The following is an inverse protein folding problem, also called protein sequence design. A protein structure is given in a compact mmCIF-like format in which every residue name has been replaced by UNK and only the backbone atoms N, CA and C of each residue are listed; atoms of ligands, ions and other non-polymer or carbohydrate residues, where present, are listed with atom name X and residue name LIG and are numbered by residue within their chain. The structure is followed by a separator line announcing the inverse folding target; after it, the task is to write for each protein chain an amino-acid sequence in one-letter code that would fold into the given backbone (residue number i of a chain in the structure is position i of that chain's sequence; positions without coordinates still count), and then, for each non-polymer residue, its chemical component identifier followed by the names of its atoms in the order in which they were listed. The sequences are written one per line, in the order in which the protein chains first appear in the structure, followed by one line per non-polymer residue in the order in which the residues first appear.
data_IF_194012711996
#
_entry.id   IF_194012711996
#
_cell.length_a   1.000
_cell.length_b   1.000
_cell.length_c   1.000
_cell.angle_alpha   90.00
_cell.angle_beta   90.00
_cell.angle_gamma   90.00
#
_symmetry.space_group_name_H-M   'P 1'
#
loop_
_entity.id
_entity.type
_entity.pdbx_description
1 polymer ?
#
# COMPACT_ATOMS: atom_id res chain seq x y z
N UNK A 1 14.21 5.15 3.68
CA UNK A 1 13.89 5.55 2.84
C UNK A 1 12.49 6.56 2.43
N UNK A 2 12.17 7.08 1.28
CA UNK A 2 10.44 7.05 1.13
C UNK A 2 9.42 6.45 0.79
N UNK A 3 8.68 6.84 1.29
CA UNK A 3 7.32 5.76 1.75
C UNK A 3 6.38 5.87 -0.07
N UNK A 4 6.64 7.14 -0.38
CA UNK A 4 6.04 6.92 -1.60
C UNK A 4 6.75 6.16 -3.15
N UNK A 5 8.16 5.87 -3.19
CA UNK A 5 8.67 5.39 -3.89
C UNK A 5 8.68 3.72 -3.11
N UNK A 6 8.71 3.41 -1.86
CA UNK A 6 8.47 2.32 -1.26
C UNK A 6 6.87 1.83 -1.72
N UNK A 7 6.20 2.55 -2.14
CA UNK A 7 4.58 2.31 -2.64
C UNK A 7 4.69 1.58 -3.59
N UNK A 8 5.56 2.65 -4.76
CA UNK A 8 5.79 1.93 -6.58
C UNK A 8 6.51 0.56 -6.70
N UNK A 9 6.99 0.48 -5.72
CA UNK A 9 7.59 -1.21 -5.88
C UNK A 9 6.76 -1.89 -5.08
N UNK A 10 5.97 -1.87 -3.92
CA UNK A 10 4.91 -2.03 -3.45
C UNK A 10 4.22 -2.98 -4.62
N UNK A 11 3.47 -1.86 -5.07
CA UNK A 11 2.58 -2.30 -6.46
C UNK A 11 3.13 -2.97 -7.19
N UNK A 12 4.29 -2.62 -8.08
CA UNK A 12 4.43 -3.03 -9.24
C UNK A 12 4.64 -4.77 -8.84
N UNK A 13 5.38 -5.37 -7.16
CA UNK A 13 5.88 -6.50 -7.31
C UNK A 13 4.29 -7.35 -6.55
N UNK A 14 3.60 -6.83 -5.50
CA UNK A 14 2.55 -7.25 -5.06
C UNK A 14 1.41 -7.11 -5.53
N UNK A 15 0.98 -5.95 -6.36
CA UNK A 15 -0.30 -6.01 -6.79
C UNK A 15 -0.35 -6.18 -8.14
N UNK A 16 0.77 -6.14 -8.93
CA UNK A 16 0.42 -6.20 -10.56
C UNK A 16 1.23 -7.50 -10.80
N UNK A 17 2.64 -7.86 -10.38
CA UNK A 17 3.07 -8.95 -10.78
C UNK A 17 2.43 -10.21 -9.86
N UNK A 18 1.84 -10.31 -8.91
CA UNK A 18 1.69 -11.05 -8.32
C UNK A 18 0.23 -11.89 -8.59
N UNK A 19 -0.70 -11.10 -8.93
CA UNK A 19 -1.80 -11.27 -9.46
C UNK A 19 -1.37 -12.10 -11.32
N UNK A 20 -1.14 -11.88 -11.38
CA UNK A 20 -0.67 -12.42 -12.53
C UNK A 20 0.01 -13.92 -12.42
N UNK A 21 1.08 -13.74 -11.25
CA UNK A 21 1.81 -14.97 -11.11
C UNK A 21 1.20 -16.47 -10.46
N UNK A 22 0.29 -15.67 -10.11
CA UNK A 22 -0.96 -16.62 -9.05
C UNK A 22 -2.15 -16.91 -9.58
N UNK A 23 -2.85 -15.89 -10.66
CA UNK A 23 -3.71 -16.17 -11.38
C UNK A 23 -3.99 -16.35 -12.98
N UNK A 24 -2.35 -15.82 -13.40
CA UNK A 24 -2.55 -15.66 -14.98
C UNK A 24 -2.62 -17.78 -15.42
N UNK A 25 -2.71 -17.40 -17.10
CA UNK A 25 -1.95 -18.66 -17.54
C UNK A 25 -0.78 -18.52 -17.57
N UNK A 26 -0.04 -19.50 -17.87
CA UNK A 26 1.52 -19.32 -18.39
C UNK A 26 1.83 -18.48 -19.62
N UNK A 27 1.23 -18.37 -20.44
CA UNK A 27 1.15 -17.26 -21.94
C UNK A 27 1.46 -15.98 -20.87
N UNK A 28 0.06 -15.68 -20.03
CA UNK A 28 0.46 -14.41 -19.47
C UNK A 28 1.81 -14.07 -18.27
N UNK A 29 1.82 -15.20 -17.67
CA UNK A 29 3.16 -15.20 -16.89
C UNK A 29 4.44 -14.44 -18.02
N UNK A 30 4.24 -15.56 -18.86
CA UNK A 30 5.59 -15.29 -19.70
C UNK A 30 5.66 -14.44 -20.53
N UNK A 31 4.43 -13.78 -20.90
CA UNK A 31 4.48 -12.25 -21.36
C UNK A 31 4.79 -11.24 -21.06
N UNK A 32 4.33 -11.24 -19.66
CA UNK A 32 3.92 -10.22 -18.17
C UNK A 32 5.35 -10.03 -17.69
N UNK A 33 5.62 -10.50 -16.97
CA UNK A 33 6.51 -11.11 -15.69
C UNK A 33 7.97 -10.55 -16.15
N UNK A 34 8.65 -10.90 -16.66
CA UNK A 34 10.20 -10.35 -17.19
C UNK A 34 10.18 -9.33 -17.51
N UNK A 35 9.70 -8.65 -18.77
CA UNK A 35 9.01 -6.97 -18.49
C UNK A 35 9.14 -6.68 -17.36
N UNK A 36 8.26 -6.83 -16.44
CA UNK A 36 7.78 -6.05 -15.42
C UNK A 36 9.13 -5.99 -13.95
N UNK A 37 9.05 -7.39 -13.69
CA UNK A 37 10.46 -7.85 -13.35
C UNK A 37 11.66 -6.71 -13.41
N UNK A 38 12.05 -6.49 -14.86
CA UNK A 38 13.16 -5.81 -15.15
C UNK A 38 12.93 -4.56 -15.34
N UNK A 39 11.60 -3.84 -14.46
CA UNK A 39 10.70 -2.37 -14.55
C UNK A 39 11.02 -1.81 -16.48
N UNK A 40 10.61 -2.59 -16.90
CA UNK A 40 10.62 -1.97 -18.45
C UNK A 40 9.11 -1.77 -18.40
N UNK A 41 8.11 -2.69 -18.15
CA UNK A 41 6.95 -2.41 -18.02
C UNK A 41 6.04 -1.60 -16.43
N UNK A 42 5.57 -1.23 -16.49
CA UNK A 42 5.07 -0.94 -15.34
C UNK A 42 3.92 -1.22 -15.06
N UNK A 43 3.15 -1.83 -13.89
CA UNK A 43 2.04 -1.77 -13.41
C UNK A 43 0.93 -1.26 -12.83
N UNK A 44 -0.27 -0.85 -12.63
CA UNK A 44 -0.96 -0.24 -11.70
C UNK A 44 -2.77 -1.21 -11.08
N UNK A 45 -2.67 -0.97 -10.00
CA UNK A 45 -3.69 -2.29 -9.73
C UNK A 45 -5.45 -1.42 -9.62
N UNK A 46 -6.09 -1.42 -10.26
CA UNK A 46 -7.55 -1.02 -10.51
C UNK A 46 -8.64 -1.89 -9.87
N UNK A 47 -8.29 -1.15 -8.19
CA UNK A 47 -9.27 -2.33 -7.16
C UNK A 47 -10.82 -0.97 -6.53
N UNK A 48 -10.13 0.07 -5.83
CA UNK A 48 -10.60 1.16 -5.36
C UNK A 48 -11.50 2.00 -6.55
N UNK A 49 -12.88 2.56 -5.68
CA UNK A 49 -13.52 3.35 -7.14
C UNK A 49 -13.90 4.54 -6.03
N UNK A 50 -14.24 5.56 -6.81
CA UNK A 50 -14.73 6.83 -6.11
C UNK A 50 -15.64 6.56 -5.06
N UNK A 51 -16.53 5.60 -5.26
CA UNK A 51 -17.49 5.07 -4.07
C UNK A 51 -17.53 4.36 -3.03
N UNK A 52 -16.71 3.26 -3.82
CA UNK A 52 -16.26 1.71 -2.86
C UNK A 52 -14.57 2.10 -3.02
N UNK A 53 -14.39 2.24 -1.12
CA UNK A 53 -12.91 1.91 -1.05
C UNK A 53 -12.73 0.79 -0.09
N UNK A 54 -13.42 0.91 1.28
CA UNK A 54 -13.45 0.11 2.24
C UNK A 54 -14.41 -0.88 1.99
N UNK A 55 -14.93 -0.89 1.18
CA UNK A 55 -16.22 -2.07 0.98
C UNK A 55 -15.83 -2.22 -1.09
N UNK A 56 -14.47 -3.01 -1.30
CA UNK A 56 -14.34 -3.60 -2.71
C UNK A 56 -15.95 -4.34 -3.27
N UNK A 57 -16.01 -4.92 -2.31
CA UNK A 57 -17.43 -6.23 -3.07
C UNK A 57 -18.35 -5.09 -3.58
N UNK A 58 -18.78 -4.11 -3.57
CA UNK A 58 -19.49 -3.47 -4.14
C UNK A 58 -19.58 -2.50 -5.27
N UNK A 59 -18.22 -2.70 -5.58
CA UNK A 59 -17.52 -2.02 -7.05
C UNK A 59 -19.02 -2.17 -8.47
N UNK A 60 -18.91 -0.66 -8.85
CA UNK A 60 -19.78 -0.14 -9.74
C UNK A 60 -19.08 -1.04 -10.90
N UNK A 61 -17.89 -0.90 -11.58
CA UNK A 61 -17.16 -1.51 -12.39
C UNK A 61 -17.59 -2.68 -13.25
N UNK A 62 -17.99 -3.02 -14.33
CA UNK A 62 -18.33 -4.01 -14.95
C UNK A 62 -17.43 -4.26 -16.18
N UNK A 63 -17.51 -5.56 -16.53
CA UNK A 63 -16.74 -5.94 -17.90
C UNK A 63 -18.30 -7.17 -18.15
N UNK A 64 -18.71 -6.99 -19.63
CA UNK A 64 -19.31 -7.54 -20.40
C UNK A 64 -18.99 -8.78 -21.34
N UNK A 65 -19.10 -9.84 -21.36
CA UNK A 65 -18.62 -10.67 -22.65
C UNK A 65 -19.43 -10.42 -23.91
N UNK A 66 -18.73 -10.26 -24.43
CA UNK A 66 -19.03 -10.28 -26.37
C UNK A 66 -18.27 -11.13 -27.25
N UNK A 67 -19.11 -12.60 -27.42
CA UNK A 67 -17.74 -13.13 -28.01
C UNK A 67 -16.41 -13.63 -27.21
N UNK A 68 -15.66 -13.49 -27.91
CA UNK A 68 -14.18 -13.58 -27.53
C UNK A 68 -13.36 -12.68 -26.74
N UNK A 69 -14.13 -11.63 -26.30
CA UNK A 69 -13.57 -10.63 -26.01
C UNK A 69 -14.86 -9.88 -24.36
N UNK A 70 -14.36 -8.91 -23.90
CA UNK A 70 -14.73 -8.24 -22.99
C UNK A 70 -14.93 -6.73 -22.69
N UNK A 71 -15.67 -6.38 -22.61
CA UNK A 71 -16.04 -4.95 -22.45
C UNK A 71 -16.17 -4.23 -21.44
N UNK A 72 -15.00 -3.19 -20.95
CA UNK A 72 -15.04 -2.71 -19.66
C UNK A 72 -15.74 -1.28 -19.54
N UNK A 73 -16.66 -1.35 -18.56
CA UNK A 73 -16.94 -0.07 -18.38
C UNK A 73 -16.53 0.51 -16.81
N UNK A 74 -16.81 1.86 -16.01
CA UNK A 74 -16.30 2.40 -15.00
C UNK A 74 -14.81 2.97 -14.56
N UNK A 75 -14.77 3.06 -13.18
CA UNK A 75 -13.32 4.11 -13.00
C UNK A 75 -12.90 3.47 -11.52
N UNK A 76 -11.33 3.62 -11.65
CA UNK A 76 -10.86 3.51 -10.36
C UNK A 76 -10.08 4.76 -9.93
N UNK A 77 -10.23 5.03 -8.29
CA UNK A 77 -9.69 6.26 -8.19
C UNK A 77 -8.20 5.58 -6.63
N UNK A 78 -7.53 6.63 -6.86
CA UNK A 78 -6.53 6.47 -5.73
C UNK A 78 -5.23 5.82 -6.35
N UNK A 79 -5.61 5.44 -7.56
CA UNK A 79 -4.32 4.53 -7.76
C UNK A 79 -2.75 4.63 -8.18
N UNK A 80 -2.20 4.33 -7.47
CA UNK A 80 -0.47 4.17 -7.68
C UNK A 80 -0.27 3.98 -9.15
N UNK A 81 0.69 4.49 -9.71
CA UNK A 81 1.10 4.67 -11.32
C UNK A 81 0.25 5.14 -12.36
N UNK A 82 -1.61 4.65 -12.02
CA UNK A 82 -1.91 5.04 -12.79
C UNK A 82 -1.55 5.96 -14.67
N UNK A 83 -0.93 7.18 -14.01
CA UNK A 83 -0.79 8.17 -14.90
C UNK A 83 0.93 7.64 -15.68
N UNK A 84 1.31 6.88 -15.15
CA UNK A 84 2.87 6.20 -16.06
C UNK A 84 2.81 4.77 -15.78
N UNK A 85 1.64 3.85 -16.06
CA UNK A 85 1.57 2.02 -16.23
C UNK A 85 1.34 1.98 -17.67
N UNK A 86 1.90 0.90 -18.12
CA UNK A 86 2.10 0.14 -19.02
C UNK A 86 0.98 -0.83 -19.58
N UNK A 87 0.08 -1.60 -18.13
CA UNK A 87 -0.87 -2.40 -17.98
C UNK A 87 -1.41 -2.03 -16.25
N UNK A 88 -2.57 -2.29 -16.83
CA UNK A 88 -3.56 -2.08 -15.85
C UNK A 88 -4.14 -3.26 -15.27
N UNK A 89 -4.52 -4.03 -14.19
CA UNK A 89 -4.67 -4.76 -12.94
C UNK A 89 -6.35 -4.64 -13.03
N UNK A 90 -7.31 -4.74 -13.43
CA UNK A 90 -8.27 -4.24 -12.98
C UNK A 90 -9.53 -5.19 -12.60
N UNK A 91 -9.91 -5.24 -11.66
CA UNK A 91 -10.97 -5.58 -11.27
C UNK A 91 -12.67 -5.64 -11.99
N UNK A 92 -13.52 -6.02 -12.00
CA UNK A 92 -14.54 -5.94 -12.52
C UNK A 92 -15.62 -6.78 -11.92
N UNK A 93 -16.78 -6.24 -11.64
CA UNK A 93 -18.12 -7.80 -11.85
C UNK A 93 -18.55 -7.55 -13.29
N UNK A 94 -18.98 -9.19 -13.24
CA UNK A 94 -19.41 -9.75 -14.89
C UNK A 94 -20.55 -10.49 -14.13
N UNK A 95 -21.23 -11.11 -15.47
CA UNK A 95 -22.80 -11.61 -15.15
C UNK A 95 -22.15 -13.44 -14.74
N UNK A 96 -21.03 -13.20 -14.74
CA UNK A 96 -20.13 -14.65 -14.65
C UNK A 96 -19.90 -14.31 -12.80
N UNK A 97 -19.98 -13.44 -12.30
CA UNK A 97 -19.36 -12.54 -10.95
C UNK A 97 -18.24 -12.22 -10.97
N UNK A 98 -17.03 -12.18 -10.07
CA UNK A 98 -16.14 -11.21 -9.73
C UNK A 98 -14.92 -11.74 -10.52
N UNK A 99 -14.04 -10.84 -11.68
CA UNK A 99 -13.15 -11.46 -12.31
C UNK A 99 -11.98 -10.29 -12.16
N UNK A 100 -10.72 -10.47 -12.34
CA UNK A 100 -9.61 -9.64 -13.21
C UNK A 100 -9.49 -9.93 -14.54
N UNK A 101 -8.85 -8.79 -14.85
CA UNK A 101 -8.06 -8.39 -16.37
C UNK A 101 -6.75 -7.65 -16.53
N UNK A 102 -6.29 -8.02 -17.27
CA UNK A 102 -4.90 -7.20 -17.67
C UNK A 102 -5.21 -6.13 -19.23
N UNK A 103 -5.65 -4.66 -18.73
CA UNK A 103 -5.63 -3.90 -19.51
C UNK A 103 -4.69 -3.21 -19.64
N UNK A 104 -4.37 -3.16 -20.99
CA UNK A 104 -3.71 -2.28 -21.96
C UNK A 104 -3.61 -0.33 -21.23
N UNK A 105 -2.88 0.02 -21.10
CA UNK A 105 -3.11 1.53 -20.55
C UNK A 105 -3.37 2.29 -22.15
N UNK A 106 -3.09 1.99 -23.14
CA UNK A 106 -3.21 2.50 -24.32
C UNK A 106 -4.02 2.12 -25.54
N UNK A 107 -5.21 1.88 -24.33
CA UNK A 107 -6.57 0.80 -24.96
C UNK A 107 -7.42 2.07 -25.73
N UNK A 108 -8.00 1.84 -26.63
CA UNK A 108 -9.42 3.02 -26.90
C UNK A 108 -10.52 2.90 -25.73
N UNK A 109 -10.88 4.31 -25.29
CA UNK A 109 -11.70 4.19 -24.30
C UNK A 109 -11.18 4.32 -23.01
N UNK A 110 -9.61 3.91 -22.89
CA UNK A 110 -9.19 3.98 -21.45
C UNK A 110 -8.05 5.66 -21.27
N UNK A 111 -8.67 6.19 -20.34
CA UNK A 111 -7.95 7.20 -19.78
C UNK A 111 -7.46 7.52 -18.63
N UNK A 112 -6.31 7.88 -17.72
CA UNK A 112 -5.80 8.21 -16.82
C UNK A 112 -5.30 9.41 -16.57
N UNK A 113 -5.79 10.14 -15.15
CA UNK A 113 -5.63 11.22 -14.89
C UNK A 113 -4.79 11.62 -13.50
N UNK A 114 -3.57 12.26 -13.00
CA UNK A 114 -2.93 12.43 -12.37
C UNK A 114 -3.78 12.92 -11.27
N UNK A 115 -3.84 12.52 -9.62
CA UNK A 115 -4.68 13.26 -8.55
C UNK A 115 -3.45 14.14 -8.29
N UNK A 116 -3.25 15.34 -8.25
CA UNK A 116 -3.06 16.80 -8.07
C UNK A 116 -2.71 16.87 -6.34
N UNK A 117 -2.01 17.96 -6.04
CA UNK A 117 -2.01 18.13 -4.64
C UNK A 117 -2.48 17.63 -3.56
N UNK A 118 -1.73 16.27 -3.94
CA UNK A 118 -1.34 15.55 -2.47
C UNK A 118 -0.26 15.78 -1.53
N UNK A 119 -0.89 15.97 -0.32
CA UNK A 119 0.04 16.34 0.81
C UNK A 119 1.17 15.13 1.26
N UNK A 120 0.42 14.46 1.19
CA UNK A 120 1.03 13.02 1.43
C UNK A 120 1.77 11.87 0.44
N UNK A 121 2.65 10.78 0.27
CA UNK A 121 3.28 10.16 -0.30
C UNK A 121 3.41 10.97 -1.77
N UNK A 122 4.42 11.93 -1.64
CA UNK A 122 4.35 13.14 -3.08
C UNK A 122 5.46 12.81 -3.80
N UNK A 123 5.93 11.47 -3.69
CA UNK A 123 7.27 10.85 -4.67
C UNK A 123 6.43 9.68 -5.29
N UNK A 124 4.97 9.34 -4.81
CA UNK A 124 4.53 8.30 -5.98
C UNK A 124 3.36 8.50 -6.64
N UNK A 125 3.58 9.10 -8.01
CA UNK A 125 2.38 9.05 -8.86
C UNK A 125 1.20 8.35 -8.64
N UNK A 126 -0.01 9.27 -8.40
CA UNK A 126 -1.43 8.42 -8.31
C UNK A 126 -2.56 8.86 -8.72
N UNK A 127 -3.47 8.23 -9.23
CA UNK A 127 -4.09 9.23 -10.38
C UNK A 127 -5.36 8.21 -10.42
N UNK A 128 -5.99 8.52 -11.10
CA UNK A 128 -7.40 7.53 -11.22
C UNK A 128 -7.52 7.77 -13.01
N UNK A 129 -8.09 6.34 -12.98
CA UNK A 129 -8.76 6.33 -14.46
C UNK A 129 -10.48 5.75 -15.01
N UNK A 130 -10.48 5.91 -16.00
CA UNK A 130 -11.76 5.68 -16.84
C UNK A 130 -11.46 4.72 -17.71
N UNK A 131 -12.52 3.96 -17.63
CA UNK A 131 -13.10 2.92 -18.79
C UNK A 131 -14.39 3.03 -19.37
N UNK A 132 -14.33 3.15 -20.62
CA UNK A 132 -15.43 3.30 -21.48
C UNK A 132 -15.66 3.02 -23.25
N UNK A 133 -16.40 2.01 -22.35
CA UNK A 133 -16.53 0.55 -23.80
C UNK A 133 -14.73 0.01 -24.22
N UNK A 134 -13.54 0.05 -22.82
CA UNK A 134 -12.30 -0.77 -23.42
C UNK A 134 -12.84 -2.28 -23.53
N UNK A 135 -12.03 -2.45 -24.63
CA UNK A 135 -12.29 -3.92 -25.65
C UNK A 135 -10.88 -4.33 -24.95
N UNK A 136 -11.04 -5.88 -24.39
CA UNK A 136 -10.03 -6.91 -23.90
C UNK A 136 -10.28 -8.03 -24.54
N UNK A 137 -8.99 -8.67 -25.01
CA UNK A 137 -9.30 -10.19 -25.47
C UNK A 137 -9.90 -10.98 -24.13
N UNK A 138 -10.07 -12.50 -24.44
CA UNK A 138 -10.29 -13.46 -23.05
C UNK A 138 -9.33 -13.60 -22.64
N UNK A 139 -7.90 -13.61 -23.42
CA UNK A 139 -6.85 -13.37 -23.51
C UNK A 139 -6.17 -13.08 -22.51
N UNK A 140 -6.89 -11.73 -22.25
CA UNK A 140 -6.53 -10.55 -20.99
C UNK A 140 -7.50 -11.25 -20.04
N UNK A 141 -8.30 -12.03 -19.43
CA UNK A 141 -8.94 -11.89 -18.51
C UNK A 141 -7.86 -12.90 -17.37
N UNK A 142 -7.56 -12.80 -16.10
CA UNK A 142 -7.12 -13.91 -15.50
C UNK A 142 -7.69 -15.19 -14.83
N UNK A 143 -7.16 -16.33 -15.74
CA UNK A 143 -8.31 -17.46 -15.63
C UNK A 143 -8.81 -17.79 -14.13
N UNK A 144 -8.00 -17.95 -12.99
CA UNK A 144 -8.09 -18.40 -11.73
C UNK A 144 -8.55 -17.03 -10.83
N UNK A 145 -8.81 -15.88 -11.24
CA UNK A 145 -9.08 -14.74 -10.72
C UNK A 145 -10.61 -15.01 -10.83
N UNK A 146 -11.33 -16.48 -9.51
CA UNK A 146 -12.88 -16.14 -9.92
C UNK A 146 -13.51 -15.45 -8.46
N UNK A 147 -13.23 -14.80 -8.07
CA UNK A 147 -14.03 -14.24 -6.78
C UNK A 147 -13.29 -13.03 -6.25
N UNK A 148 -13.93 -12.04 -5.25
CA UNK A 148 -13.24 -11.23 -4.54
C UNK A 148 -12.03 -11.40 -3.52
N UNK A 149 -11.90 -13.24 -2.92
CA UNK A 149 -10.85 -13.17 -2.37
C UNK A 149 -9.36 -13.16 -3.37
N UNK A 150 -9.71 -12.91 -4.65
CA UNK A 150 -8.17 -12.95 -5.46
C UNK A 150 -7.79 -11.15 -4.88
N UNK A 151 -7.94 -10.01 -5.09
CA UNK A 151 -7.76 -9.28 -5.18
C UNK A 151 -7.35 -8.64 -3.47
N UNK A 152 -8.24 -9.51 -2.62
CA UNK A 152 -7.61 -9.13 -1.09
C UNK A 152 -6.59 -10.02 -1.22
N UNK A 153 -6.14 -11.50 -1.76
CA UNK A 153 -4.55 -11.70 -1.34
C UNK A 153 -3.72 -10.95 -1.78
N UNK A 154 -3.85 -10.47 -2.74
CA UNK A 154 -2.76 -9.28 -3.61
C UNK A 154 -2.79 -8.06 -2.12
N UNK A 155 -3.54 -7.65 -1.92
CA UNK A 155 -3.69 -6.85 -0.30
C UNK A 155 -2.71 -7.62 0.67
N UNK A 156 -2.96 -8.71 1.07
CA UNK A 156 -2.18 -9.47 1.89
C UNK A 156 -0.79 -9.26 2.00
N UNK A 157 -0.37 -9.29 0.79
CA UNK A 157 0.64 -9.43 0.08
C UNK A 157 1.31 -8.49 0.43
N UNK A 158 0.87 -6.70 -0.02
CA UNK A 158 1.24 -5.43 -0.26
C UNK A 158 1.32 -5.16 1.35
N UNK A 159 0.51 -5.89 2.24
CA UNK A 159 -0.06 -5.26 4.08
C UNK A 159 1.42 -5.83 4.08
N UNK A 160 2.14 -6.94 4.25
CA UNK A 160 2.90 -7.89 4.28
C UNK A 160 4.24 -6.33 4.48
N UNK A 161 3.99 -6.83 2.97
CA UNK A 161 5.71 -5.38 3.10
C UNK A 161 5.51 -3.76 3.50
N UNK A 162 4.43 -3.70 4.30
CA UNK A 162 3.88 -2.17 4.41
C UNK A 162 4.46 -2.62 6.29
N UNK A 163 4.24 -3.88 6.77
CA UNK A 163 4.39 -3.77 8.29
C UNK A 163 6.24 -3.51 8.29
N UNK A 164 6.39 -4.13 7.44
CA UNK A 164 8.28 -3.75 7.48
C UNK A 164 8.60 -2.47 6.87
N UNK A 165 8.03 -2.08 6.28
CA UNK A 165 8.04 -0.45 5.72
C UNK A 165 8.22 0.70 6.92
N UNK A 166 7.11 0.08 7.51
CA UNK A 166 6.52 1.03 8.49
C UNK A 166 7.96 1.34 9.95
N UNK A 167 8.42 0.34 9.95
CA UNK A 167 9.32 0.06 11.08
C UNK A 167 10.72 0.78 10.46
N UNK A 168 11.01 0.82 8.95
CA UNK A 168 11.83 2.07 8.66
C UNK A 168 11.66 3.19 8.85
N UNK A 169 10.39 3.92 8.26
CA UNK A 169 10.33 4.80 8.78
C UNK A 169 10.47 5.17 10.34
N UNK A 170 10.42 4.28 11.45
CA UNK A 170 10.30 5.16 12.67
C UNK A 170 11.91 4.99 13.57
N UNK A 171 12.91 4.11 12.51
CA UNK A 171 14.02 4.38 12.00
C UNK A 171 14.80 5.68 11.87
N UNK A 172 14.18 5.76 10.66
CA UNK A 172 14.71 6.81 10.51
C UNK A 172 14.65 8.40 10.86
N UNK A 173 13.17 8.79 11.15
CA UNK A 173 12.50 9.10 12.21
C UNK A 173 13.68 9.46 13.62
N UNK A 174 13.99 7.96 14.00
CA UNK A 174 14.77 8.11 15.23
C UNK A 174 15.90 8.37 15.18
N UNK A 175 17.29 8.23 14.45
CA UNK A 175 18.20 8.55 13.95
C UNK A 175 18.26 10.06 13.54
N UNK A 176 17.45 10.88 12.90
CA UNK A 176 17.49 12.21 12.59
C UNK A 176 16.79 12.91 13.74
N UNK A 177 16.37 12.44 14.39
CA UNK A 177 15.96 13.35 15.85
C UNK A 177 17.46 13.11 17.01
N UNK A 178 18.05 11.78 16.52
CA UNK A 178 18.93 11.70 17.95
C UNK A 178 20.68 12.31 17.15
N UNK A 179 20.60 12.44 15.91
CA UNK A 179 21.78 13.38 15.32
C UNK A 179 21.37 14.92 15.72
N UNK A 180 20.59 15.46 15.34
CA UNK A 180 19.61 16.74 15.62
C UNK A 180 20.25 16.95 17.03
N UNK A 181 19.73 15.83 18.04
CA UNK A 181 19.78 16.57 19.33
C UNK A 181 20.81 16.83 19.77
N UNK A 182 21.92 15.65 19.30
CA UNK A 182 23.00 15.56 20.19
C UNK A 182 23.92 16.79 19.23
N UNK A 183 24.18 17.20 18.23
CA UNK A 183 24.61 18.42 17.46
C UNK A 183 24.09 19.91 18.19
N UNK A 184 22.66 19.72 18.38
CA UNK A 184 21.86 21.17 18.94
C UNK A 184 22.53 21.37 20.26
N UNK A 185 23.08 22.34 20.49
CA UNK A 185 23.15 23.01 21.92
C UNK A 185 21.77 24.35 22.44
N UNK A 186 21.18 23.92 23.42
CA UNK A 186 20.45 24.88 24.23
C UNK A 186 20.61 24.87 25.74
N UNK A 187 20.67 26.01 26.33
CA UNK A 187 20.48 26.42 27.41
C UNK A 187 22.39 25.76 28.07
N UNK A 188 23.18 26.16 27.42
CA UNK A 188 24.45 25.55 27.48
C UNK A 188 25.01 23.97 27.60
N UNK A 189 23.85 23.39 27.13
CA UNK A 189 24.35 21.34 26.48
C UNK A 189 23.33 21.47 25.31
N UNK A 190 24.17 20.11 24.92
CA UNK A 190 22.88 19.66 23.98
C UNK A 190 21.83 18.96 24.12
N UNK A 191 20.96 18.99 23.36
CA UNK A 191 19.48 18.69 23.81
C UNK A 191 19.15 17.46 23.91
N UNK A 192 20.14 16.78 23.56
CA UNK A 192 20.19 15.00 24.39
C UNK A 192 20.59 14.72 25.43
N UNK A 193 20.75 15.25 25.99
CA UNK A 193 21.15 15.61 27.65
C UNK A 193 20.30 16.53 28.76
N UNK A 194 19.26 16.60 27.91
CA UNK A 194 17.71 16.27 28.76
C UNK A 194 16.94 15.55 29.06
N UNK A 195 16.43 15.08 30.39
CA UNK A 195 15.93 14.03 30.43
C UNK A 195 14.65 14.01 29.85
N UNK A 196 13.81 14.92 29.57
CA UNK A 196 12.64 14.87 28.84
C UNK A 196 12.62 14.23 27.42
N UNK A 197 13.93 14.55 27.31
CA UNK A 197 14.67 14.24 25.65
C UNK A 197 14.98 12.40 25.43
N UNK A 198 15.52 12.12 26.86
CA UNK A 198 16.25 11.00 26.39
C UNK A 198 14.68 9.75 27.03
N UNK A 199 13.74 10.44 27.52
CA UNK A 199 12.52 9.65 27.58
C UNK A 199 12.10 9.43 26.61
N UNK A 200 12.13 10.32 25.57
CA UNK A 200 11.17 10.01 24.19
C UNK A 200 11.63 9.13 23.32
N UNK A 201 13.14 9.13 23.82
CA UNK A 201 14.23 8.33 22.44
C UNK A 201 14.16 6.94 23.32
N UNK A 202 14.02 6.62 24.34
CA UNK A 202 13.84 5.58 25.02
C UNK A 202 12.39 5.06 24.69
N UNK A 203 11.31 5.44 24.78
CA UNK A 203 9.98 5.54 24.29
C UNK A 203 9.99 4.74 23.31
N UNK A 204 10.37 5.85 22.12
CA UNK A 204 10.67 5.53 20.50
C UNK A 204 11.19 4.03 20.07
N UNK A 205 12.55 4.04 21.06
CA UNK A 205 13.27 2.70 20.60
C UNK A 205 12.46 1.38 20.87
N UNK A 206 11.89 1.63 22.50
CA UNK A 206 11.12 0.47 22.92
C UNK A 206 9.97 0.12 21.64
N UNK A 207 8.97 0.84 21.45
CA UNK A 207 8.16 0.67 20.37
C UNK A 207 9.04 0.38 18.91
N UNK A 208 9.71 1.00 18.62
CA UNK A 208 10.25 0.42 17.56
C UNK A 208 10.99 -0.58 17.10
N UNK A 209 11.47 -1.53 18.50
CA UNK A 209 11.56 -2.36 18.84
C UNK A 209 10.92 -3.76 18.96
N UNK A 210 9.25 -3.64 19.72
CA UNK A 210 8.18 -4.38 19.30
C UNK A 210 7.91 -4.26 18.18
N UNK A 211 7.60 -2.99 17.53
CA UNK A 211 7.62 -3.37 15.76
C UNK A 211 8.35 -4.18 15.13
N UNK A 212 9.35 -3.74 15.41
CA UNK A 212 10.61 -5.08 14.53
C UNK A 212 10.34 -6.55 14.68
N UNK A 213 10.18 -6.93 15.97
CA UNK A 213 10.39 -8.21 16.39
C UNK A 213 8.55 -8.71 15.89
N UNK A 214 7.56 -7.89 15.64
CA UNK A 214 6.55 -8.08 14.98
C UNK A 214 6.32 -8.63 13.92
N UNK A 215 7.10 -7.79 12.68
CA UNK A 215 7.32 -7.73 11.49
C UNK A 215 8.41 -9.33 11.23
N UNK A 216 9.10 -9.41 12.22
CA UNK A 216 10.34 -10.52 12.22
C UNK A 216 9.22 -12.05 12.61
N UNK A 217 8.77 -11.96 13.27
CA UNK A 217 7.53 -12.84 13.42
C UNK A 217 6.30 -12.88 12.20
N UNK A 218 6.12 -12.34 11.14
CA UNK A 218 5.34 -12.80 9.84
C UNK A 218 6.38 -12.81 9.27
N UNK A 219 7.72 -12.80 9.11
CA UNK A 219 8.58 -13.23 8.06
C UNK A 219 8.57 -14.83 8.08
N UNK A 220 8.81 -15.26 9.51
CA UNK A 220 8.30 -16.91 9.97
C UNK A 220 7.20 -17.15 9.95
N UNK A 221 6.44 -16.80 10.28
CA UNK A 221 4.87 -17.41 10.10
C UNK A 221 4.71 -17.13 8.13
N UNK A 222 5.54 -16.82 7.04
CA UNK A 222 5.34 -16.96 6.18
C UNK A 222 6.14 -17.75 5.40
N UNK A 223 7.25 -17.93 6.25
CA UNK A 223 7.99 -19.23 5.62
C UNK A 223 7.82 -20.65 5.88
N UNK A 224 6.58 -20.82 7.26
CA UNK A 224 6.27 -21.89 7.75
C UNK A 224 5.21 -22.21 7.23
N UNK A 225 4.35 -21.59 6.19
CA UNK A 225 3.04 -21.10 5.83
C UNK A 225 1.83 -21.17 6.23
N UNK A 226 1.81 -20.57 7.48
CA UNK A 226 0.91 -20.31 8.88
C UNK A 226 0.52 -19.12 8.73
N UNK A 227 1.49 -18.12 8.19
CA UNK A 227 0.38 -17.06 7.95
C UNK A 227 -0.91 -16.64 7.70
N UNK A 228 -1.98 -15.80 8.37
CA UNK A 228 -3.27 -15.44 8.29
C UNK A 228 -3.54 -14.13 8.46
N UNK A 229 -4.74 -13.71 7.36
CA UNK A 229 -5.01 -12.19 7.15
C UNK A 229 -4.75 -11.22 8.53
N UNK A 230 -5.05 -12.06 9.57
CA UNK A 230 -5.09 -11.45 11.00
C UNK A 230 -3.58 -11.04 11.66
N UNK A 231 -2.93 -12.04 10.88
CA UNK A 231 -1.74 -11.35 11.60
C UNK A 231 -1.09 -10.81 10.97
N UNK A 232 -1.26 -10.52 9.42
CA UNK A 232 -0.67 -9.12 8.56
C UNK A 232 -1.79 -8.10 9.20
N UNK A 233 -2.53 -8.17 9.47
CA UNK A 233 -3.31 -6.84 9.82
C UNK A 233 -2.82 -5.98 11.24
N UNK A 234 -2.82 -6.93 12.36
CA UNK A 234 -2.27 -6.59 13.26
C UNK A 234 -0.93 -5.86 13.38
N UNK A 235 0.41 -6.26 12.11
CA UNK A 235 1.36 -5.57 12.05
C UNK A 235 1.30 -4.75 11.56
N UNK A 236 0.17 -4.68 10.23
CA UNK A 236 -0.09 -3.35 9.28
C UNK A 236 -0.21 -2.48 10.56
N UNK A 237 -1.25 -2.75 11.29
CA UNK A 237 -2.02 -1.55 12.17
C UNK A 237 -0.67 -1.20 12.98
N UNK A 238 -0.36 -1.83 14.22
CA UNK A 238 0.15 -1.90 14.99
C UNK A 238 1.62 -0.70 14.21
N UNK A 239 2.33 -1.57 14.13
CA UNK A 239 3.71 -0.53 13.02
C UNK A 239 3.46 0.75 12.28
N UNK A 240 2.47 0.81 11.82
CA UNK A 240 1.91 2.04 11.21
C UNK A 240 1.72 3.00 12.68
N UNK A 241 1.25 2.70 13.32
CA UNK A 241 0.86 4.14 14.61
C UNK A 241 2.14 4.02 14.97
N UNK A 242 3.04 3.00 15.51
CA UNK A 242 4.41 3.36 15.78
C UNK A 242 5.41 3.98 15.23
N UNK A 243 5.16 4.23 13.30
CA UNK A 243 5.76 5.02 12.95
C UNK A 243 5.22 6.57 12.54
N UNK A 244 4.12 6.54 12.77
CA UNK A 244 3.86 7.76 13.18
C UNK A 244 4.12 8.58 14.42
N UNK A 245 3.48 8.26 15.45
CA UNK A 245 3.79 8.36 16.25
C UNK A 245 5.54 9.04 16.73
N UNK A 246 6.64 8.33 16.72
CA UNK A 246 8.01 8.13 16.29
C UNK A 246 8.09 9.66 15.30
N UNK A 247 7.44 9.56 13.90
CA UNK A 247 7.58 10.49 13.24
C UNK A 247 7.46 12.34 13.96
N UNK A 248 5.85 12.06 14.88
CA UNK A 248 5.80 13.33 14.85
C UNK A 248 6.43 13.93 16.09
N UNK A 249 6.59 12.91 16.87
CA UNK A 249 7.74 12.74 18.16
C UNK A 249 8.94 13.08 17.97
N UNK A 250 9.58 12.80 16.85
CA UNK A 250 10.88 13.29 16.70
C UNK A 250 10.95 14.57 15.56
N UNK A 251 9.42 14.80 14.73
CA UNK A 251 9.49 16.30 14.46
C UNK A 251 9.24 17.34 15.63
N UNK A 252 8.70 17.04 16.64
CA UNK A 252 8.82 17.98 17.88
C UNK A 252 9.62 18.07 18.09
N UNK A 253 10.58 17.05 18.70
CA UNK A 253 12.15 17.23 19.20
C UNK A 253 13.07 17.66 18.44
N UNK A 254 12.99 18.60 17.20
CA UNK A 254 13.38 19.24 16.53
C UNK A 254 13.49 20.56 16.06
N UNK A 255 12.02 20.83 17.04
CA UNK A 255 11.55 22.34 17.32
C UNK A 255 11.10 22.77 15.47
N UNK A 256 11.26 24.48 15.42
CA UNK A 256 10.97 24.67 14.14
C UNK A 256 11.89 24.28 12.85
N UNK A 257 12.75 23.82 13.20
CA UNK A 257 13.75 22.93 12.21
C UNK A 257 13.04 21.90 11.59
N UNK A 258 12.33 21.38 12.69
CA UNK A 258 11.87 20.13 12.16
C UNK A 258 10.68 19.58 11.11
N UNK A 259 9.87 21.35 10.66
CA UNK A 259 8.65 21.50 10.33
C UNK A 259 9.93 22.07 8.15
N UNK A 260 10.68 21.82 8.25
CA UNK A 260 11.41 22.17 7.04
C UNK A 260 11.66 20.76 6.01
N UNK A 261 11.80 20.95 4.76
CA UNK A 261 12.29 19.97 4.41
C UNK A 261 13.81 19.56 4.19
N UNK A 262 14.33 19.94 5.32
CA UNK A 262 15.62 19.85 5.09
C UNK A 262 16.11 18.44 6.38
N UNK A 263 15.00 18.04 6.99
CA UNK A 263 14.90 16.63 7.91
C UNK A 263 13.63 15.75 7.44
N UNK A 264 13.79 15.03 7.33
CA UNK A 264 12.69 13.33 7.14
C UNK A 264 11.36 13.65 8.29
N UNK A 265 11.34 14.27 8.98
CA UNK A 265 10.17 13.61 10.20
C UNK A 265 8.97 14.02 9.43
N UNK A 266 8.68 15.13 9.55
CA UNK A 266 8.00 16.11 9.16
C UNK A 266 7.63 15.40 7.51
N UNK A 267 8.30 14.52 6.94
CA UNK A 267 7.51 14.16 5.39
C UNK A 267 7.44 12.83 5.60
N UNK A 268 8.03 12.24 6.69
CA UNK A 268 7.47 10.97 7.25
C UNK A 268 5.84 10.82 8.01
N UNK A 269 5.64 12.09 8.86
CA UNK A 269 4.28 11.90 9.28
C UNK A 269 3.11 11.90 8.39
N UNK A 270 3.62 12.99 7.23
CA UNK A 270 2.39 13.35 6.39
C UNK A 270 2.42 12.04 5.27
N UNK A 271 3.62 11.21 5.44
CA UNK A 271 3.60 10.13 4.17
C UNK A 271 2.34 8.77 4.91
N UNK A 272 2.73 8.73 6.39
CA UNK A 272 2.04 7.43 7.20
C UNK A 272 0.66 8.07 7.23
N UNK A 273 -0.22 9.19 6.99
CA UNK A 273 -1.30 9.51 6.98
C UNK A 273 -2.05 8.53 6.06
N UNK A 274 -1.55 8.69 4.69
CA UNK A 274 -1.86 7.55 3.85
C UNK A 274 -1.55 5.86 3.75
N UNK A 275 -0.40 5.70 4.48
CA UNK A 275 -0.15 4.49 4.68
C UNK A 275 -1.00 3.82 5.58
N UNK A 276 -1.52 4.40 6.74
CA UNK A 276 -2.27 4.41 8.00
C UNK A 276 -3.76 3.80 6.96
N UNK A 277 -4.26 4.58 5.92
CA UNK A 277 -5.47 4.72 5.29
C UNK A 277 -5.92 3.61 4.03
N UNK A 278 -4.72 3.66 3.19
CA UNK A 278 -4.93 2.65 2.17
C UNK A 278 -4.29 1.25 2.94
N UNK A 279 -4.74 0.11 1.37
CA UNK A 279 -4.90 -1.31 1.86
C UNK A 279 -5.18 -1.62 2.81
N UNK A 280 -6.75 -1.11 3.29
CA UNK A 280 -7.55 -1.14 4.64
C UNK A 280 -6.56 0.06 5.70
N UNK A 281 -8.12 0.22 6.44
CA UNK A 281 -8.06 1.75 7.22
C UNK A 281 -7.52 0.67 8.68
N UNK A 282 -7.23 1.65 9.24
CA UNK A 282 -6.82 1.52 10.84
C UNK A 282 -8.07 0.44 11.34
N UNK A 283 -9.30 0.93 10.94
CA UNK A 283 -10.64 0.70 11.41
C UNK A 283 -10.77 -1.26 11.00
N UNK A 284 -10.48 -0.67 9.41
CA UNK A 284 -10.70 -2.16 8.74
C UNK A 284 -10.14 -3.30 9.81
N UNK A 285 -8.11 -3.19 9.73
CA UNK A 285 -7.61 -3.79 10.68
C UNK A 285 -7.83 -4.40 12.03
N UNK A 286 -8.65 -3.28 12.60
CA UNK A 286 -9.45 -3.86 14.29
C UNK A 286 -10.25 -4.60 13.87
N UNK A 287 -11.36 -4.23 12.62
CA UNK A 287 -12.39 -4.89 12.14
C UNK A 287 -12.24 -6.70 12.31
N UNK A 288 -10.85 -6.81 11.00
CA UNK A 288 -10.56 -7.98 11.22
C UNK A 288 -10.22 -8.79 12.35
N UNK A 289 -9.44 -8.30 13.23
CA UNK A 289 -8.98 -8.78 14.52
C UNK A 289 -10.09 -9.07 15.29
N UNK A 290 -11.02 -8.01 15.24
CA UNK A 290 -12.57 -7.79 16.50
C UNK A 290 -13.43 -9.70 15.96
N UNK A 291 -13.18 -9.88 14.59
CA UNK A 291 -14.05 -11.04 13.70
C UNK A 291 -13.30 -12.36 13.96
N UNK A 292 -11.82 -12.38 13.99
CA UNK A 292 -11.30 -13.25 14.30
C UNK A 292 -11.22 -13.61 15.82
N UNK A 293 -11.30 -12.76 17.00
CA UNK A 293 -11.18 -12.67 18.29
C UNK A 293 -12.23 -13.34 18.69
N UNK A 294 -13.58 -12.58 17.96
CA UNK A 294 -15.02 -13.45 18.46
C UNK A 294 -15.68 -13.96 17.80
N UNK A 295 -15.72 -14.29 16.70
CA UNK A 295 -15.67 -15.24 15.93
C UNK A 295 -17.03 -14.53 15.19
N UNK A 296 -17.55 -13.21 15.33
CA UNK A 296 -18.57 -12.55 14.54
C UNK A 296 -18.21 -11.68 13.67
N UNK A 297 -19.15 -11.84 12.71
CA UNK A 297 -18.51 -11.21 11.34
C UNK A 297 -18.79 -9.52 11.62
N UNK A 298 -17.75 -8.79 11.24
CA UNK A 298 -17.77 -7.33 11.35
C UNK A 298 -17.98 -6.45 10.87
N UNK A 299 -18.27 -6.91 9.49
CA UNK A 299 -18.36 -6.16 7.63
C UNK A 299 -20.19 -6.12 7.81
N UNK A 300 -20.47 -6.43 8.69
CA UNK A 300 -22.19 -6.19 8.36
C UNK A 300 -22.78 -5.55 9.09
#
# INVERSE_FOLDING_TARGET
GDSGLRSFVSVQGSLCMFPIWKYGSEEQKEQWLPGMAAGEIIGCFGLTEPDHGSDPSSMATRAKKDGDRWILNGSKRWITNAGIADIAIVWANTDEGFRGFLVPTDSEGFEARKIQNKLSLRASVTGEFYMDDVEVPESMRLPDAISIGAPLSCLSEARYGIAFGAVGVARDCYNAALDYQQERPQFGKSLSSFQINQIKFADILTEMTNANLQAMSLGRLKEDHSIRPHHISMAKRHNCRVAIDAARTARAMMGANGVSTEYSPMRHANNMESVMTYEGTEEIHGLILGQEITGIPSFR
#
